data_IF_819716047283
#
_entry.id   IF_819716047283
#
_cell.length_a   1.000
_cell.length_b   1.000
_cell.length_c   1.000
_cell.angle_alpha   90.00
_cell.angle_beta   90.00
_cell.angle_gamma   90.00
#
_symmetry.space_group_name_H-M   'P 1'
#
loop_
_entity.id
_entity.type
_entity.pdbx_description
1 polymer ?
#
# COMPACT_ATOMS: atom_id res chain seq x y z
N UNK A 1 -0.55 3.15 -21.36
CA UNK A 1 -1.02 2.97 -20.56
C UNK A 1 -0.72 1.85 -19.76
N UNK A 2 0.30 1.61 -19.07
CA UNK A 2 0.37 0.08 -18.01
C UNK A 2 -0.75 -0.40 -17.97
N UNK A 3 -1.34 -1.80 -18.30
CA UNK A 3 -2.52 -2.37 -17.99
C UNK A 3 -2.66 -3.07 -17.15
N UNK A 4 -3.07 -2.37 -15.96
CA UNK A 4 -2.71 -2.82 -14.44
C UNK A 4 -3.87 -4.29 -14.77
N UNK A 5 -3.32 -5.37 -13.67
CA UNK A 5 -4.11 -6.45 -13.78
C UNK A 5 -5.50 -6.20 -13.43
N UNK A 6 -6.15 -6.74 -14.18
CA UNK A 6 -7.83 -7.27 -13.31
C UNK A 6 -7.82 -7.26 -11.91
N UNK A 7 -8.33 -6.95 -11.03
CA UNK A 7 -8.81 -7.64 -9.07
C UNK A 7 -9.25 -8.73 -9.66
N UNK A 8 -8.45 -9.92 -8.63
CA UNK A 8 -9.03 -11.16 -8.48
C UNK A 8 -10.03 -11.05 -7.47
N UNK A 9 -10.98 -12.20 -7.72
CA UNK A 9 -12.17 -12.49 -6.79
C UNK A 9 -11.35 -12.70 -5.41
N UNK A 10 -11.78 -12.50 -3.94
CA UNK A 10 -11.47 -12.56 -3.18
C UNK A 10 -10.71 -13.82 -2.34
N UNK A 11 -12.12 -15.21 -3.00
CA UNK A 11 -11.21 -16.57 -2.81
C UNK A 11 -9.55 -16.43 -3.87
N UNK A 12 -9.44 -16.06 -4.60
CA UNK A 12 -8.11 -15.76 -4.82
C UNK A 12 -7.32 -15.12 -4.19
N UNK A 13 -7.15 -14.35 -4.26
CA UNK A 13 -6.87 -12.63 -3.40
C UNK A 13 -6.09 -13.50 -2.29
N UNK A 14 -7.18 -14.59 -1.40
CA UNK A 14 -6.62 -15.35 0.09
C UNK A 14 -5.81 -16.07 -0.50
N UNK A 15 -5.88 -16.98 -1.46
CA UNK A 15 -4.70 -17.74 -1.99
C UNK A 15 -3.34 -17.34 -2.27
N UNK A 16 -3.59 -16.28 -2.90
CA UNK A 16 -2.62 -15.83 -3.91
C UNK A 16 -1.35 -14.69 -2.37
N UNK A 17 -2.06 -14.37 -1.97
CA UNK A 17 -1.37 -13.11 -0.55
C UNK A 17 -1.18 -14.17 0.37
N UNK A 18 0.48 -13.28 1.45
CA UNK A 18 0.04 -13.76 2.45
C UNK A 18 -1.18 -13.44 3.18
N UNK A 19 -1.01 -14.11 4.52
CA UNK A 19 -2.04 -14.03 5.43
C UNK A 19 -1.99 -12.13 5.60
N UNK A 20 -0.91 -11.51 5.93
CA UNK A 20 -0.79 -10.30 6.28
C UNK A 20 -0.90 -9.23 5.26
N UNK A 21 -0.32 -9.57 3.73
CA UNK A 21 -0.68 -8.76 2.58
C UNK A 21 -2.27 -9.13 2.49
N UNK A 22 -3.11 -10.01 2.43
CA UNK A 22 -4.15 -10.09 2.38
C UNK A 22 -5.21 -9.18 4.09
N UNK A 23 -4.64 -9.53 4.74
CA UNK A 23 -5.16 -8.11 6.48
C UNK A 23 -4.93 -7.40 6.21
N UNK A 24 -3.61 -6.43 5.32
CA UNK A 24 -3.41 -5.08 5.54
C UNK A 24 -4.10 -4.66 4.31
N UNK A 25 -4.12 -5.41 3.05
CA UNK A 25 -4.59 -4.48 1.58
C UNK A 25 -6.10 -4.96 1.72
N UNK A 26 -6.51 -5.87 2.31
CA UNK A 26 -8.51 -5.91 2.10
C UNK A 26 -8.85 -6.17 3.35
N UNK A 27 -8.90 -5.79 4.34
CA UNK A 27 -9.05 -5.71 5.94
C UNK A 27 -8.62 -4.09 6.75
N UNK A 28 -8.05 -3.55 5.78
CA UNK A 28 -7.39 -2.52 7.03
C UNK A 28 -6.49 -2.99 7.44
N UNK A 29 -5.62 -3.84 7.91
CA UNK A 29 -4.57 -4.26 8.75
C UNK A 29 -3.74 -3.38 8.84
N UNK A 30 -3.05 -3.17 10.23
CA UNK A 30 -1.51 -2.41 10.00
C UNK A 30 -0.59 -3.33 10.43
N UNK A 31 0.34 -3.68 9.76
CA UNK A 31 1.56 -4.13 10.28
C UNK A 31 2.05 -4.25 11.09
N UNK A 32 3.04 -4.90 11.85
CA UNK A 32 3.46 -4.35 13.03
C UNK A 32 4.41 -3.65 12.78
N UNK A 33 5.28 -2.53 13.15
CA UNK A 33 6.20 -1.50 12.55
C UNK A 33 7.35 -2.16 12.58
N UNK A 34 8.88 -2.24 11.98
CA UNK A 34 9.83 -2.91 11.91
C UNK A 34 10.27 -4.27 11.38
N UNK A 35 8.88 -4.88 10.98
CA UNK A 35 8.38 -6.20 10.78
C UNK A 35 8.03 -6.28 9.90
N UNK A 36 8.05 -5.34 8.35
CA UNK A 36 8.00 -5.62 7.31
C UNK A 36 9.32 -5.53 6.03
N UNK A 37 8.82 -6.06 5.16
CA UNK A 37 9.95 -6.05 3.88
C UNK A 37 10.59 -4.74 3.44
N UNK A 38 9.99 -3.61 3.89
CA UNK A 38 10.39 -2.81 2.79
C UNK A 38 10.53 -1.31 3.89
N UNK A 39 10.48 -1.45 5.25
CA UNK A 39 10.88 0.05 6.11
C UNK A 39 12.05 0.29 5.85
N UNK A 40 12.62 -0.54 5.93
CA UNK A 40 14.56 -0.35 5.72
C UNK A 40 15.29 -0.34 4.39
N UNK A 41 13.99 -0.56 3.05
CA UNK A 41 14.91 -0.69 1.87
C UNK A 41 15.13 0.50 1.04
N UNK A 42 16.10 0.40 1.14
CA UNK A 42 16.67 1.21 0.20
C UNK A 42 17.38 1.09 -1.31
N UNK A 43 16.68 0.46 -1.75
CA UNK A 43 17.19 -0.07 -2.97
C UNK A 43 16.28 0.82 -4.31
N UNK A 44 17.16 0.77 -5.18
CA UNK A 44 16.44 1.66 -6.05
C UNK A 44 15.28 0.99 -7.11
N UNK A 45 14.22 1.79 -6.73
CA UNK A 45 13.35 0.62 -7.40
C UNK A 45 11.95 1.82 -7.62
N UNK A 46 10.25 1.05 -7.91
CA UNK A 46 9.57 1.18 -7.36
C UNK A 46 8.40 0.65 -7.12
N UNK A 47 7.97 0.71 -5.96
CA UNK A 47 6.68 -0.07 -5.11
C UNK A 47 5.69 0.16 -5.75
N UNK A 48 5.25 -1.17 -6.54
CA UNK A 48 3.67 -1.81 -7.14
C UNK A 48 2.70 -1.77 -5.84
N UNK A 49 1.78 -1.97 -6.23
CA UNK A 49 0.63 -2.40 -6.09
C UNK A 49 0.36 -3.63 -6.04
N UNK A 50 0.53 -5.05 -5.03
CA UNK A 50 0.61 -6.21 -4.86
C UNK A 50 -0.63 -7.34 -5.88
N UNK A 51 -1.51 -6.49 -5.77
CA UNK A 51 -3.01 -7.01 -6.35
C UNK A 51 -2.43 -6.63 -7.90
N UNK A 52 -2.52 -5.43 -8.48
CA UNK A 52 -2.52 -5.01 -9.86
C UNK A 52 -1.69 -4.81 -10.38
N UNK A 53 -0.22 -4.84 -9.92
CA UNK A 53 1.43 -4.41 -10.24
C UNK A 53 1.10 -2.70 -10.54
N UNK A 54 0.21 -1.88 -9.65
CA UNK A 54 0.24 -0.29 -10.19
C UNK A 54 1.52 0.41 -9.60
N UNK A 55 1.93 0.71 -10.87
CA UNK A 55 2.86 1.87 -10.12
C UNK A 55 2.30 2.65 -8.56
N UNK A 56 2.93 2.53 -7.32
CA UNK A 56 2.47 3.56 -6.57
C UNK A 56 3.38 4.77 -6.35
N UNK A 57 4.55 4.32 -5.78
CA UNK A 57 5.37 4.94 -4.80
C UNK A 57 6.81 4.55 -5.84
N UNK A 58 7.69 5.71 -5.39
CA UNK A 58 8.93 5.80 -6.13
C UNK A 58 10.22 5.57 -4.59
N UNK A 59 11.48 4.63 -5.13
CA UNK A 59 12.29 4.47 -4.14
C UNK A 59 12.93 5.88 -4.15
N UNK A 60 12.82 7.00 -4.89
CA UNK A 60 13.56 8.60 -4.93
C UNK A 60 12.45 9.71 -4.25
N UNK A 61 11.40 8.89 -3.76
CA UNK A 61 10.17 10.03 -2.88
C UNK A 61 10.21 9.37 -1.36
N UNK A 62 10.93 8.05 -1.03
CA UNK A 62 11.08 7.40 0.03
C UNK A 62 12.00 7.98 0.60
N UNK A 63 11.64 7.80 2.07
CA UNK A 63 12.52 8.14 3.08
C UNK A 63 12.41 7.84 4.41
N UNK A 64 13.22 7.75 5.55
CA UNK A 64 13.34 7.40 6.98
C UNK A 64 12.56 7.96 7.88
N UNK A 65 11.14 7.90 8.33
CA UNK A 65 10.54 8.60 8.89
C UNK A 65 10.17 8.35 10.27
N UNK A 66 11.72 6.99 10.68
CA UNK A 66 11.47 6.64 11.96
C UNK A 66 10.20 5.81 12.42
N UNK A 67 8.92 5.75 11.69
CA UNK A 67 8.02 5.22 12.44
C UNK A 67 8.11 3.50 12.35
N UNK A 68 8.64 2.81 11.68
CA UNK A 68 8.50 1.32 11.09
C UNK A 68 7.65 0.85 10.27
N UNK A 69 7.03 2.40 9.36
CA UNK A 69 6.42 1.51 8.09
C UNK A 69 7.17 2.10 7.18
N UNK A 70 7.24 2.03 5.73
CA UNK A 70 7.54 2.65 4.38
C UNK A 70 7.14 3.98 4.57
N UNK A 71 7.65 4.91 4.24
CA UNK A 71 7.37 6.12 4.20
C UNK A 71 7.41 7.05 3.14
N UNK A 72 6.77 7.81 2.52
CA UNK A 72 7.15 8.33 1.13
C UNK A 72 6.36 9.73 1.05
N UNK A 73 7.09 10.68 0.30
CA UNK A 73 6.60 12.02 0.25
C UNK A 73 5.19 12.37 -0.50
N UNK A 74 5.49 11.21 -1.56
CA UNK A 74 4.30 11.62 -2.80
C UNK A 74 3.88 10.17 -3.22
N UNK A 75 2.98 9.61 -4.03
CA UNK A 75 2.82 8.63 -5.11
C UNK A 75 3.66 9.34 -6.48
N UNK A 76 3.94 8.57 -7.29
CA UNK A 76 4.20 7.87 -8.64
C UNK A 76 3.25 9.31 -9.06
N UNK A 77 1.92 9.07 -9.10
CA UNK A 77 0.81 10.22 -9.45
C UNK A 77 -0.26 9.56 -8.74
N UNK A 78 -0.55 11.17 -8.48
CA UNK A 78 -1.94 11.71 -7.58
C UNK A 78 -3.06 10.63 -8.21
N UNK A 79 -3.21 10.10 -9.34
CA UNK A 79 -4.41 9.04 -9.94
C UNK A 79 -3.86 8.14 -9.65
N UNK A 80 -3.30 7.45 -9.03
CA UNK A 80 -2.58 5.75 -8.39
C UNK A 80 -3.42 5.70 -7.27
N UNK A 81 -3.57 6.60 -6.43
CA UNK A 81 -3.88 6.49 -5.30
C UNK A 81 -5.35 7.10 -4.76
N UNK A 82 -6.15 6.73 -4.13
CA UNK A 82 -7.51 7.57 -3.53
C UNK A 82 -6.92 7.70 -2.02
N UNK A 83 -7.68 9.42 -1.52
CA UNK A 83 -7.51 9.35 -0.23
C UNK A 83 -9.00 9.47 0.67
N UNK A 84 -9.25 8.77 1.68
CA UNK A 84 -10.07 8.38 1.72
C UNK A 84 -10.08 8.79 3.88
N UNK A 85 -11.30 9.87 4.18
CA UNK A 85 -11.05 9.97 5.56
C UNK A 85 -11.80 9.04 6.54
N UNK A 86 -10.98 8.62 7.67
CA UNK A 86 -10.93 7.63 8.51
C UNK A 86 -10.74 8.39 9.86
N UNK A 87 -11.95 8.35 10.84
CA UNK A 87 -12.22 8.24 11.88
C UNK A 87 -12.29 7.25 13.20
N UNK A 88 -11.40 6.25 12.78
CA UNK A 88 -11.94 5.15 13.69
C UNK A 88 -10.74 5.45 14.55
N UNK A 89 -10.97 4.58 15.67
CA UNK A 89 -9.73 4.84 17.24
C UNK A 89 -10.55 6.16 17.42
N UNK A 90 -10.90 6.75 17.33
CA UNK A 90 -11.61 8.14 18.28
C UNK A 90 -10.46 9.47 17.40
N UNK A 91 -10.01 8.95 15.99
CA UNK A 91 -8.84 10.32 15.67
C UNK A 91 -9.21 10.41 14.43
N UNK A 92 -9.17 11.44 13.69
CA UNK A 92 -9.03 11.77 12.30
C UNK A 92 -7.99 11.58 11.32
N UNK A 93 -8.00 10.40 10.61
CA UNK A 93 -7.35 10.22 9.69
C UNK A 93 -7.34 10.30 8.32
N UNK A 94 -6.08 10.15 6.71
CA UNK A 94 -6.70 10.37 5.65
C UNK A 94 -6.00 8.65 5.82
N UNK A 95 -6.63 7.77 5.42
CA UNK A 95 -6.43 6.74 4.89
C UNK A 95 -6.18 6.58 3.08
N UNK A 96 -4.81 5.84 2.46
CA UNK A 96 -4.23 6.55 1.27
C UNK A 96 -4.54 4.79 0.51
N UNK A 97 -5.53 4.30 -0.30
CA UNK A 97 -5.66 3.28 -0.95
C UNK A 97 -5.00 2.99 -2.25
N UNK A 98 -5.19 2.02 -2.53
CA UNK A 98 -4.82 2.28 -4.98
C UNK A 98 -6.15 2.10 -5.14
N UNK A 99 -5.86 3.16 -6.32
CA UNK A 99 -7.53 3.42 -6.93
C UNK A 99 -7.49 2.35 -7.91
N UNK A 100 -6.94 1.48 -8.24
CA UNK A 100 -7.37 0.11 -9.43
C UNK A 100 -8.06 -1.05 -8.31
N UNK A 101 -7.38 -1.07 -7.66
CA UNK A 101 -7.26 -2.74 -6.29
C UNK A 101 -7.99 -2.23 -5.34
N UNK A 102 -9.06 -0.65 -4.48
CA UNK A 102 -9.00 -0.31 -3.78
C UNK A 102 -8.10 -1.00 -2.07
N UNK A 103 -6.86 -1.47 -2.64
CA UNK A 103 -5.91 -1.96 -1.39
C UNK A 103 -5.72 -0.86 -0.36
N UNK A 104 -5.86 -1.15 0.51
CA UNK A 104 -5.81 0.04 2.13
C UNK A 104 -3.78 -0.10 1.92
N UNK A 105 -3.46 0.67 1.97
CA UNK A 105 -1.92 0.65 1.90
C UNK A 105 -1.08 1.64 3.29
N UNK A 106 -2.09 2.71 3.89
CA UNK A 106 -1.57 3.21 5.08
C UNK A 106 -2.53 4.72 5.55
#
# INVERSE_FOLDING_TARGET
>A
MNPTKPVPSDAELQQKLTKDQYKVTRQCGTETPFHNAYWDNHKPGIYVDIITGEPLFSSLDKFDSGTGWPSFTKPIKSENVTEKRDTSYGMERTEVRGKSSDSHLG
#
